data_IF_834475253896
#
_entry.id   IF_834475253896
#
_cell.length_a   1.000
_cell.length_b   1.000
_cell.length_c   1.000
_cell.angle_alpha   90.00
_cell.angle_beta   90.00
_cell.angle_gamma   90.00
#
_symmetry.space_group_name_H-M   'P 1'
#
loop_
_entity.id
_entity.type
_entity.pdbx_description
1 polymer ?
#
# COMPACT_ATOMS: atom_id res chain seq x y z
N UNK A 1 -5.39 0.19 17.60
CA UNK A 1 -4.70 1.75 17.15
C UNK A 1 -4.43 1.39 15.35
N UNK A 2 -5.32 2.46 15.14
CA UNK A 2 -4.80 1.65 13.17
C UNK A 2 -3.92 2.68 12.85
N UNK A 3 -3.15 1.55 12.23
CA UNK A 3 -2.04 2.30 11.70
C UNK A 3 -1.78 3.04 10.38
N UNK A 4 -1.30 4.41 10.31
CA UNK A 4 -2.24 5.23 8.98
C UNK A 4 -1.54 4.59 7.76
N UNK A 5 -0.20 4.07 7.55
CA UNK A 5 0.04 3.52 6.72
C UNK A 5 -0.58 2.08 6.07
N UNK A 6 -1.36 1.68 6.95
CA UNK A 6 -2.54 -0.04 6.90
C UNK A 6 -3.76 0.99 6.24
N UNK A 7 -4.32 1.84 6.78
CA UNK A 7 -5.54 2.90 6.05
C UNK A 7 -5.39 3.18 5.01
N UNK A 8 -3.90 3.98 4.32
CA UNK A 8 -3.80 4.50 3.61
C UNK A 8 -3.55 3.36 2.23
N UNK A 9 -3.08 2.38 2.42
CA UNK A 9 -2.98 1.07 1.39
C UNK A 9 -4.22 1.07 1.69
N UNK A 10 -4.88 0.42 2.63
CA UNK A 10 -6.63 -0.10 2.34
C UNK A 10 -7.25 0.95 1.43
N UNK A 11 -7.18 2.32 1.80
CA UNK A 11 -8.29 3.44 0.92
C UNK A 11 -7.17 3.25 -0.69
N UNK A 12 -6.32 2.74 -1.01
CA UNK A 12 -5.83 2.83 -1.74
C UNK A 12 -5.91 2.08 -2.50
N UNK A 13 -5.92 0.23 -2.58
CA UNK A 13 -6.53 -0.48 -2.92
C UNK A 13 -8.28 -0.41 -3.57
N UNK A 14 -9.15 0.01 -2.00
CA UNK A 14 -10.26 -0.41 -2.54
C UNK A 14 -10.92 1.21 -3.23
N UNK A 15 -9.88 2.26 -3.53
CA UNK A 15 -10.21 3.21 -4.65
C UNK A 15 -10.05 2.80 -5.72
N UNK A 16 -8.34 1.84 -5.88
CA UNK A 16 -8.41 1.71 -7.53
C UNK A 16 -9.92 0.50 -7.67
N UNK A 17 -9.91 -0.61 -7.30
CA UNK A 17 -11.03 -1.32 -7.25
C UNK A 17 -12.06 -1.12 -7.56
N UNK A 18 -12.63 0.02 -7.09
CA UNK A 18 -13.89 0.78 -7.40
C UNK A 18 -13.77 1.78 -8.42
N UNK A 19 -12.81 2.49 -8.57
CA UNK A 19 -12.87 4.10 -9.52
C UNK A 19 -12.01 3.30 -10.83
N UNK A 20 -11.30 2.63 -10.70
CA UNK A 20 -10.49 2.02 -11.52
C UNK A 20 -8.58 3.25 -11.63
N UNK A 21 -9.03 3.89 -10.84
CA UNK A 21 -7.91 5.06 -10.99
C UNK A 21 -7.38 4.78 -9.29
N UNK A 22 -6.04 5.66 -9.25
CA UNK A 22 -5.05 6.13 -8.14
C UNK A 22 -5.46 6.47 -7.38
N UNK A 23 -5.45 6.75 -5.97
CA UNK A 23 -5.96 7.62 -4.90
C UNK A 23 -5.19 8.37 -5.17
N UNK A 24 -5.86 9.85 -5.05
CA UNK A 24 -5.43 11.26 -5.12
C UNK A 24 -4.71 11.32 -3.47
N UNK A 25 -3.59 11.99 -3.27
CA UNK A 25 -3.28 12.07 -1.73
C UNK A 25 -4.46 12.75 -1.01
N UNK A 26 -4.61 12.16 0.21
CA UNK A 26 -5.78 12.32 0.72
C UNK A 26 -5.37 13.91 1.76
N UNK A 27 -5.87 15.05 1.42
CA UNK A 27 -5.42 16.00 2.09
C UNK A 27 -5.38 16.01 4.22
N UNK A 28 -5.68 14.90 4.56
CA UNK A 28 -5.46 14.39 5.87
C UNK A 28 -3.99 13.44 5.87
N UNK A 29 -3.40 13.16 5.20
CA UNK A 29 -1.89 12.19 5.38
C UNK A 29 -1.14 13.09 6.30
N UNK A 30 -0.79 12.11 6.92
CA UNK A 30 -0.25 12.82 8.00
C UNK A 30 1.31 13.55 7.24
N UNK A 31 2.07 14.44 7.62
CA UNK A 31 2.77 15.23 6.70
C UNK A 31 4.32 14.75 6.96
N UNK A 32 4.44 13.47 8.10
CA UNK A 32 5.63 12.69 7.88
C UNK A 32 5.65 11.87 6.72
N UNK A 33 4.71 11.25 6.40
CA UNK A 33 4.22 10.56 4.85
C UNK A 33 4.49 11.33 3.51
N UNK A 34 4.35 12.66 3.79
CA UNK A 34 4.33 13.36 2.76
C UNK A 34 6.03 13.78 2.83
N UNK A 35 6.73 13.75 3.61
CA UNK A 35 8.33 14.46 3.64
C UNK A 35 9.29 13.58 3.25
N UNK A 36 8.62 11.85 4.35
CA UNK A 36 9.96 10.92 3.94
C UNK A 36 9.86 10.07 2.91
N UNK A 37 11.17 9.80 2.02
CA UNK A 37 11.37 9.06 1.22
C UNK A 37 11.87 7.74 1.14
N UNK A 38 10.90 7.09 1.32
CA UNK A 38 11.67 5.34 1.93
C UNK A 38 10.90 4.52 1.34
N UNK A 39 11.81 3.00 0.27
CA UNK A 39 11.53 2.26 0.42
C UNK A 39 10.03 1.68 1.02
N UNK A 40 9.30 0.85 0.36
CA UNK A 40 8.34 0.66 1.30
C UNK A 40 7.23 -1.09 0.44
N UNK A 41 7.45 -1.92 1.41
CA UNK A 41 6.61 -3.16 1.06
C UNK A 41 5.20 -3.23 1.35
N UNK A 42 4.55 -3.74 0.39
CA UNK A 42 2.66 -4.30 1.44
C UNK A 42 2.68 -5.38 0.81
N UNK A 43 2.18 -5.64 1.76
CA UNK A 43 2.05 -7.39 1.97
C UNK A 43 0.74 -7.75 2.60
N UNK A 44 -0.40 -8.38 1.46
CA UNK A 44 -1.52 -8.65 1.60
C UNK A 44 -1.46 -10.19 2.14
N UNK A 45 -2.68 -10.43 2.83
CA UNK A 45 -3.13 -11.51 3.36
C UNK A 45 -4.35 -11.55 3.50
N UNK A 46 -4.88 -12.78 3.20
CA UNK A 46 -6.51 -13.33 3.60
C UNK A 46 -6.59 -14.76 4.28
N UNK A 47 -7.29 -14.72 4.91
CA UNK A 47 -7.41 -16.17 5.96
C UNK A 47 -5.71 -16.75 6.36
N UNK A 48 -5.20 -15.81 6.51
CA UNK A 48 -3.90 -16.46 7.24
C UNK A 48 -3.10 -16.39 6.31
N UNK A 49 -3.15 -16.22 4.80
CA UNK A 49 -2.43 -16.85 3.67
C UNK A 49 -1.92 -15.53 2.69
N UNK A 50 -0.81 -15.45 2.26
CA UNK A 50 -0.21 -14.62 1.32
C UNK A 50 -1.53 -14.09 0.14
N UNK A 51 -1.71 -12.98 -0.04
CA UNK A 51 -2.78 -13.11 -1.33
C UNK A 51 -2.07 -11.85 -2.22
N UNK A 52 -0.79 -11.40 -1.89
CA UNK A 52 0.04 -10.62 -2.89
C UNK A 52 0.58 -9.70 -1.58
N UNK A 53 2.07 -9.50 -2.90
CA UNK A 53 3.19 -8.98 -2.21
C UNK A 53 4.06 -8.12 -3.13
N UNK A 54 4.08 -6.83 -2.88
CA UNK A 54 4.87 -5.96 -4.09
C UNK A 54 5.34 -4.49 -3.00
N UNK A 55 6.66 -4.36 -3.11
CA UNK A 55 7.50 -3.17 -2.68
C UNK A 55 8.67 -2.92 -3.30
N UNK A 56 9.02 -1.54 -3.08
CA UNK A 56 10.48 -1.34 -3.71
C UNK A 56 11.14 -1.18 -2.36
N UNK A 57 12.74 -1.27 -2.90
CA UNK A 57 13.71 -1.54 -2.04
C UNK A 57 14.36 0.33 -2.17
N UNK A 58 14.29 0.87 -2.82
CA UNK A 58 14.65 2.02 -2.56
C UNK A 58 13.47 2.83 -3.16
N UNK A 59 13.37 4.35 -2.88
CA UNK A 59 12.28 4.93 -3.02
C UNK A 59 12.35 5.89 -4.14
N UNK A 60 11.25 5.38 -4.59
CA UNK A 60 11.03 5.52 -6.59
C UNK A 60 10.25 6.51 -7.03
N UNK A 61 9.08 7.52 -5.10
CA UNK A 61 8.12 8.07 -5.58
C UNK A 61 8.55 9.31 -4.97
N UNK A 62 7.84 10.66 -5.13
CA UNK A 62 8.38 11.34 -4.55
C UNK A 62 8.27 11.61 -2.79
N UNK A 63 7.24 10.42 -2.31
CA UNK A 63 7.16 10.57 -0.91
C UNK A 63 6.42 9.03 -0.22
N UNK A 64 6.81 8.62 0.67
CA UNK A 64 6.45 7.44 1.36
C UNK A 64 4.67 7.08 1.24
N UNK A 65 3.90 8.03 1.23
CA UNK A 65 2.73 8.04 1.14
C UNK A 65 1.97 7.22 -0.22
N UNK A 66 3.09 8.21 -1.30
CA UNK A 66 2.97 7.69 -2.87
C UNK A 66 2.87 6.42 -3.15
N UNK A 67 4.41 6.02 -2.14
CA UNK A 67 5.15 4.88 -2.87
C UNK A 67 4.00 3.69 -2.40
N UNK A 68 3.18 3.76 -0.89
CA UNK A 68 2.11 3.04 -0.38
C UNK A 68 1.46 3.14 -1.31
N UNK A 69 0.85 3.86 -1.49
CA UNK A 69 -0.93 4.02 -2.44
C UNK A 69 -0.04 3.16 -3.56
N UNK A 70 1.14 3.39 -4.32
CA UNK A 70 1.21 2.59 -5.39
C UNK A 70 1.35 1.39 -5.38
N UNK A 71 2.60 0.81 -4.13
CA UNK A 71 3.06 -0.85 -3.60
C UNK A 71 1.82 -1.16 -2.83
N UNK A 72 0.68 -0.46 -2.43
CA UNK A 72 -0.51 -1.40 -2.07
C UNK A 72 -1.20 -2.12 -3.48
N UNK A 73 -1.82 -1.05 -4.03
CA UNK A 73 -2.30 -1.38 -5.05
C UNK A 73 -1.70 -2.25 -6.32
N UNK A 74 -0.55 -1.91 -6.63
CA UNK A 74 0.46 -2.89 -7.51
C UNK A 74 0.20 -4.63 -6.81
N UNK A 75 0.06 -4.38 -5.41
CA UNK A 75 0.14 -5.81 -4.10
C UNK A 75 -1.13 -6.69 -4.64
N UNK A 76 -2.15 -5.90 -4.86
CA UNK A 76 -3.64 -6.19 -5.02
C UNK A 76 -3.95 -6.82 -6.68
N UNK A 77 -3.28 -5.66 -7.73
CA UNK A 77 -3.67 -5.83 -9.21
C UNK A 77 -2.83 -6.51 -9.67
N UNK A 78 -1.06 -6.43 -9.66
CA UNK A 78 0.03 -6.69 -10.47
C UNK A 78 1.03 -7.65 -10.17
N UNK A 79 0.72 -8.42 -8.74
CA UNK A 79 1.29 -9.36 -8.55
C UNK A 79 1.02 -10.72 -9.14
N UNK A 80 2.09 -11.46 -10.38
CA UNK A 80 1.65 -12.56 -11.07
C UNK A 80 1.32 -13.43 -11.15
N UNK A 81 1.94 -13.69 -9.21
CA UNK A 81 1.96 -15.24 -8.37
C UNK A 81 0.24 -15.43 -8.33
N UNK A 82 -0.51 -14.36 -8.26
CA UNK A 82 -2.29 -14.47 -7.84
C UNK A 82 -3.02 -13.64 -8.63
N UNK A 83 -4.44 -14.06 -8.58
CA UNK A 83 -5.12 -13.39 -9.63
C UNK A 83 -5.45 -11.89 -8.81
N UNK A 84 -6.15 -11.03 -9.34
CA UNK A 84 -6.41 -10.19 -8.86
C UNK A 84 -7.77 -9.74 -7.52
N UNK A 85 -6.90 -8.90 -6.59
CA UNK A 85 -7.89 -8.92 -5.79
C UNK A 85 -9.58 -8.27 -6.45
N UNK A 86 -10.28 -9.02 -5.97
CA UNK A 86 -12.05 -8.32 -6.12
C UNK A 86 -12.11 -7.32 -4.66
N UNK A 87 -12.92 -6.00 -5.13
CA UNK A 87 -13.82 -5.26 -4.28
C UNK A 87 -14.58 -6.21 -3.30
N UNK A 88 -15.02 -7.25 -3.24
CA UNK A 88 -15.26 -7.66 -1.91
C UNK A 88 -14.35 -8.32 -1.44
N UNK A 89 -13.58 -8.75 -1.40
CA UNK A 89 -12.12 -9.19 -1.05
C UNK A 89 -11.71 -8.15 -0.08
N UNK A 90 -11.31 -7.03 -0.26
CA UNK A 90 -10.50 -5.65 0.33
C UNK A 90 -11.26 -6.31 1.85
N UNK A 91 -12.21 -6.21 2.13
CA UNK A 91 -12.73 -6.00 3.64
C UNK A 91 -11.70 -7.44 4.79
N UNK A 92 -11.75 -8.18 3.91
CA UNK A 92 -11.12 -9.79 4.77
C UNK A 92 -9.52 -9.62 4.15
N UNK A 93 -8.72 -8.71 3.92
CA UNK A 93 -7.39 -8.53 3.40
C UNK A 93 -6.84 -7.99 5.13
N UNK A 94 -6.64 -8.52 5.25
CA UNK A 94 -4.70 -8.26 6.55
C UNK A 94 -3.85 -7.69 5.63
N UNK A 95 -3.50 -5.95 5.51
CA UNK A 95 -2.64 -5.36 5.22
C UNK A 95 -1.81 -5.30 5.94
N UNK A 96 -0.17 -5.45 5.70
CA UNK A 96 0.90 -5.25 6.31
C UNK A 96 1.50 -4.20 5.18
N UNK A 97 2.61 -3.13 5.94
CA UNK A 97 3.18 -2.34 5.37
C UNK A 97 4.65 -2.25 5.81
N UNK A 98 5.51 -2.61 5.47
CA UNK A 98 6.62 -2.88 5.80
C UNK A 98 7.82 -1.27 5.19
N UNK A 99 8.27 -0.76 5.89
CA UNK A 99 8.52 0.73 5.31
C UNK A 99 10.39 0.31 5.66
N UNK A 100 11.33 0.26 4.70
CA UNK A 100 12.04 0.38 4.42
C UNK A 100 13.32 1.69 4.44
N UNK A 101 13.13 2.19 5.52
CA UNK A 101 13.32 3.16 5.93
C UNK A 101 14.02 3.25 6.92
N UNK A 102 15.36 3.09 7.57
CA UNK A 102 16.14 3.21 8.63
C UNK A 102 17.58 2.94 8.63
N UNK A 103 17.87 4.62 8.08
CA UNK A 103 19.21 4.98 8.41
C UNK A 103 18.65 5.95 8.99
N UNK A 104 18.68 6.16 9.91
CA UNK A 104 19.33 7.54 10.84
C UNK A 104 20.52 7.96 10.42
N UNK A 105 20.81 9.18 10.76
CA UNK A 105 21.40 10.35 9.69
C UNK A 105 22.88 9.86 9.22
#
# INVERSE_FOLDING_TARGET
MSNPYVTLARSAIHYQLSEGRLLPLPADTPADLLRIRAGAFVTLYKGGKLRGCIGTITPVRPSLAQEIIHNAVASATEDPRFTPVQLEEVEDLVIGVDVLGGAAP
#
